data_IF_734298609526
#
_entry.id   IF_734298609526
#
_cell.length_a   1.000
_cell.length_b   1.000
_cell.length_c   1.000
_cell.angle_alpha   90.00
_cell.angle_beta   90.00
_cell.angle_gamma   90.00
#
_symmetry.space_group_name_H-M   'P 1'
#
loop_
_entity.id
_entity.type
_entity.pdbx_description
1 polymer ?
#
# COMPACT_ATOMS: atom_id res chain seq x y z
N UNK A 1 -36.29 26.32 -53.03
CA UNK A 1 -34.92 25.58 -53.27
C UNK A 1 -33.19 25.80 -52.87
N UNK A 2 -32.66 25.27 -51.74
CA UNK A 2 -31.19 25.63 -51.49
C UNK A 2 -31.16 26.47 -49.94
N UNK A 3 -31.16 25.76 -48.88
CA UNK A 3 -31.13 26.11 -47.61
C UNK A 3 -30.77 24.75 -46.65
N UNK A 4 -30.27 23.48 -47.14
CA UNK A 4 -29.92 22.33 -46.77
C UNK A 4 -28.24 22.09 -46.68
N UNK A 5 -27.82 22.89 -47.42
CA UNK A 5 -26.68 22.25 -47.70
C UNK A 5 -25.35 22.83 -46.32
N UNK A 6 -25.49 24.03 -46.51
CA UNK A 6 -24.68 24.87 -45.07
C UNK A 6 -24.95 24.14 -43.52
N UNK A 7 -25.45 24.08 -43.31
CA UNK A 7 -26.28 23.21 -42.26
C UNK A 7 -25.24 21.95 -42.05
N UNK A 8 -25.69 21.25 -43.37
CA UNK A 8 -24.32 19.62 -43.32
C UNK A 8 -23.10 19.81 -43.21
N UNK A 9 -22.78 20.87 -43.52
CA UNK A 9 -21.00 21.31 -43.63
C UNK A 9 -20.65 21.66 -42.20
N UNK A 10 -21.50 22.41 -41.34
CA UNK A 10 -20.84 23.00 -40.16
C UNK A 10 -21.36 21.87 -39.31
N UNK A 11 -22.35 21.11 -39.57
CA UNK A 11 -22.47 19.79 -38.59
C UNK A 11 -21.32 18.96 -38.60
N UNK A 12 -20.37 18.94 -40.33
CA UNK A 12 -19.16 18.19 -40.38
C UNK A 12 -18.03 18.48 -39.45
N UNK A 13 -18.06 19.57 -39.79
CA UNK A 13 -16.89 20.19 -38.96
C UNK A 13 -16.98 20.08 -37.45
N UNK A 14 -18.28 20.47 -37.09
CA UNK A 14 -18.32 20.15 -35.50
C UNK A 14 -18.08 18.48 -34.99
N UNK A 15 -18.24 17.86 -35.49
CA UNK A 15 -18.08 16.51 -35.48
C UNK A 15 -16.66 15.80 -35.90
N UNK A 16 -15.95 16.71 -36.25
CA UNK A 16 -14.21 16.53 -36.83
C UNK A 16 -13.77 17.12 -35.69
N UNK A 17 -14.10 18.28 -35.23
CA UNK A 17 -13.98 19.06 -33.83
C UNK A 17 -13.68 18.42 -32.87
N UNK A 18 -14.82 17.69 -32.60
CA UNK A 18 -14.86 16.92 -31.49
C UNK A 18 -14.26 15.65 -31.22
N UNK A 19 -13.84 14.95 -32.75
CA UNK A 19 -13.40 14.00 -32.40
C UNK A 19 -11.43 14.10 -32.31
N UNK A 20 -11.22 15.15 -32.29
CA UNK A 20 -9.77 15.80 -32.24
C UNK A 20 -9.08 15.89 -30.81
N UNK A 21 -10.35 16.24 -30.06
CA UNK A 21 -9.98 16.51 -28.76
C UNK A 21 -9.96 14.74 -27.16
N UNK A 22 -9.73 13.85 -28.08
CA UNK A 22 -9.15 12.47 -27.39
C UNK A 22 -7.85 11.74 -27.96
N UNK A 23 -7.25 12.84 -27.83
CA UNK A 23 -5.56 12.17 -27.15
C UNK A 23 -4.94 12.81 -25.87
N UNK A 24 -5.60 12.16 -25.01
CA UNK A 24 -5.42 11.74 -23.62
C UNK A 24 -3.70 11.40 -23.82
N UNK A 25 -2.62 12.39 -24.28
CA UNK A 25 -1.38 11.67 -23.98
C UNK A 25 -1.24 10.85 -22.75
N UNK A 26 -1.23 9.61 -22.60
CA UNK A 26 -0.88 8.74 -21.42
C UNK A 26 0.99 9.07 -21.98
N UNK A 27 1.30 9.86 -20.55
CA UNK A 27 2.53 9.95 -20.59
C UNK A 27 2.91 8.43 -20.68
N UNK A 28 4.34 7.78 -21.35
CA UNK A 28 4.72 6.58 -21.14
C UNK A 28 4.97 6.31 -19.55
N UNK A 29 4.65 5.03 -18.57
CA UNK A 29 5.00 5.20 -17.31
C UNK A 29 6.75 4.96 -17.38
N UNK A 30 7.63 6.22 -18.06
CA UNK A 30 8.77 6.29 -18.03
C UNK A 30 9.89 6.44 -16.93
N UNK A 31 10.33 5.93 -16.09
CA UNK A 31 11.51 6.44 -15.41
C UNK A 31 10.55 7.38 -13.90
N UNK A 32 10.13 6.73 -13.10
CA UNK A 32 10.06 6.90 -11.91
C UNK A 32 10.90 5.74 -11.38
N UNK A 33 12.00 5.56 -11.28
CA UNK A 33 12.79 4.63 -10.35
C UNK A 33 13.01 5.39 -9.13
N UNK A 34 11.46 5.26 -8.61
CA UNK A 34 11.70 5.57 -7.03
C UNK A 34 11.99 4.47 -6.16
N UNK A 35 13.22 5.06 -5.16
CA UNK A 35 14.06 3.69 -4.13
C UNK A 35 13.28 2.64 -4.28
N UNK A 36 13.88 1.44 -4.67
CA UNK A 36 13.35 0.47 -4.68
C UNK A 36 13.44 -0.05 -3.01
N UNK A 37 12.65 -0.88 -3.14
CA UNK A 37 13.13 -1.65 -1.12
C UNK A 37 13.98 -2.95 -1.98
N UNK A 38 15.25 -3.39 -1.70
CA UNK A 38 16.16 -4.43 -1.74
C UNK A 38 15.77 -5.48 -1.81
N UNK A 39 16.36 -6.40 -2.74
CA UNK A 39 15.71 -7.40 -2.69
C UNK A 39 16.58 -8.46 -1.64
N UNK A 40 17.44 -7.75 -1.17
CA UNK A 40 17.87 -8.61 0.13
C UNK A 40 17.29 -8.63 1.45
N UNK A 41 15.99 -7.47 1.41
CA UNK A 41 15.09 -6.89 2.70
C UNK A 41 14.51 -8.28 2.62
N UNK A 42 14.61 -8.73 4.18
CA UNK A 42 13.78 -9.84 4.92
C UNK A 42 12.22 -9.63 4.46
N UNK A 43 11.95 -10.74 3.41
CA UNK A 43 10.49 -10.90 3.52
C UNK A 43 9.22 -11.38 4.76
N UNK A 44 8.19 -11.28 4.64
CA UNK A 44 7.12 -11.67 5.57
C UNK A 44 7.45 -13.12 5.55
N UNK A 45 7.54 -13.77 5.26
CA UNK A 45 8.07 -15.36 5.67
C UNK A 45 9.30 -15.69 6.37
N UNK A 46 10.24 -14.86 5.46
CA UNK A 46 11.85 -15.11 6.45
C UNK A 46 11.23 -14.39 7.68
N UNK A 47 10.95 -13.24 8.02
CA UNK A 47 10.38 -12.87 9.66
C UNK A 47 9.87 -13.66 9.74
N UNK A 48 8.95 -14.24 9.87
CA UNK A 48 7.57 -15.54 10.08
C UNK A 48 8.88 -16.51 10.79
N UNK A 49 9.67 -17.26 9.65
CA UNK A 49 10.67 -18.72 10.00
C UNK A 49 11.61 -18.44 11.01
N UNK A 50 12.12 -17.07 11.28
CA UNK A 50 13.40 -16.37 12.18
C UNK A 50 12.48 -16.29 13.76
N UNK A 51 11.14 -16.24 13.53
CA UNK A 51 10.50 -15.93 15.00
C UNK A 51 10.86 -17.63 15.52
N UNK A 52 11.02 -17.69 16.90
CA UNK A 52 11.48 -18.14 17.78
C UNK A 52 11.21 -17.97 19.43
N UNK A 53 11.18 -18.60 20.69
CA UNK A 53 10.77 -18.59 21.96
C UNK A 53 11.97 -17.77 22.26
N UNK A 54 13.12 -17.56 21.95
CA UNK A 54 14.08 -16.58 22.14
C UNK A 54 13.91 -15.15 21.80
N UNK A 55 13.56 -15.36 20.58
CA UNK A 55 13.24 -13.51 19.79
C UNK A 55 11.78 -14.25 18.85
N UNK A 56 10.21 -13.59 19.68
CA UNK A 56 9.37 -14.17 19.54
C UNK A 56 8.41 -12.91 18.77
N UNK A 57 9.26 -11.57 18.40
CA UNK A 57 8.46 -10.56 18.20
C UNK A 57 9.53 -10.13 16.81
N UNK A 58 8.27 -10.09 15.73
CA UNK A 58 8.71 -8.91 14.51
C UNK A 58 9.42 -8.03 14.69
N UNK A 59 10.91 -7.30 14.16
CA UNK A 59 10.84 -6.02 13.71
C UNK A 59 10.01 -4.66 13.78
N UNK A 60 10.57 -4.00 14.86
CA UNK A 60 9.74 -2.52 14.71
C UNK A 60 9.68 -1.91 13.51
N UNK A 61 10.67 -1.90 12.83
CA UNK A 61 11.25 -1.26 11.68
C UNK A 61 11.30 -1.78 10.38
N UNK A 62 10.37 -1.59 9.16
CA UNK A 62 10.30 -2.34 8.36
C UNK A 62 10.32 -1.40 7.11
N UNK A 63 10.77 -2.11 5.84
CA UNK A 63 10.50 -1.55 3.93
C UNK A 63 9.86 -2.34 3.84
N UNK A 64 9.16 -1.27 3.58
CA UNK A 64 7.39 -2.13 3.05
C UNK A 64 7.15 -1.14 1.68
N UNK A 65 6.18 -1.82 0.48
CA UNK A 65 5.42 -0.65 -0.04
C UNK A 65 4.37 -0.28 0.66
N UNK A 66 3.66 1.12 0.33
CA UNK A 66 2.49 1.28 0.38
C UNK A 66 1.11 1.15 -0.23
N UNK A 67 -0.23 0.08 0.67
CA UNK A 67 -0.98 -0.46 -0.75
C UNK A 67 -2.12 0.68 -0.93
N UNK A 68 -2.30 1.12 0.70
CA UNK A 68 -3.89 1.89 1.03
C UNK A 68 -4.49 1.82 2.17
N UNK A 69 -4.92 2.54 2.43
CA UNK A 69 -6.40 2.92 4.08
C UNK A 69 -7.27 1.94 3.95
N UNK A 70 -7.60 0.99 4.55
CA UNK A 70 -8.51 -0.42 5.11
C UNK A 70 -9.04 0.57 6.33
N UNK A 71 -9.94 0.90 6.77
CA UNK A 71 -10.59 0.91 8.01
C UNK A 71 -10.08 1.86 8.62
N UNK A 72 -9.13 1.34 9.92
CA UNK A 72 -8.22 2.22 10.85
C UNK A 72 -7.15 2.23 10.72
N UNK A 73 -6.56 0.94 9.39
CA UNK A 73 -5.16 0.29 8.97
C UNK A 73 -4.65 1.44 8.12
N UNK A 74 -3.48 1.61 8.35
CA UNK A 74 -2.74 1.82 7.03
C UNK A 74 -2.34 0.14 6.36
N UNK A 75 -2.05 -0.18 5.53
CA UNK A 75 -2.11 -1.46 4.65
C UNK A 75 -0.94 -1.61 3.85
N UNK A 76 0.05 -1.61 4.06
CA UNK A 76 1.43 -2.01 3.40
C UNK A 76 1.65 -3.71 3.06
N UNK A 77 2.77 -3.76 2.08
CA UNK A 77 3.03 -5.22 1.65
C UNK A 77 4.84 -5.27 1.30
N UNK A 78 5.02 -6.25 1.27
CA UNK A 78 6.52 -6.82 1.17
C UNK A 78 6.45 -6.92 -0.42
N UNK A 79 8.10 -7.01 -0.72
CA UNK A 79 8.21 -7.37 -2.65
C UNK A 79 7.24 -8.22 -2.56
N UNK A 80 6.92 -9.65 -2.25
CA UNK A 80 6.01 -11.23 -2.46
C UNK A 80 4.56 -10.31 -2.18
N UNK A 81 4.19 -8.98 -2.08
CA UNK A 81 2.40 -9.07 -1.59
C UNK A 81 2.22 -9.73 -0.27
N UNK A 82 3.33 -9.88 0.58
CA UNK A 82 2.11 -10.14 2.17
C UNK A 82 1.90 -8.46 2.72
N UNK A 83 0.65 -9.02 3.27
CA UNK A 83 0.76 -8.01 3.89
C UNK A 83 0.46 -7.52 5.23
N UNK A 84 0.85 -6.26 5.39
CA UNK A 84 1.19 -5.53 6.97
C UNK A 84 0.46 -4.45 7.45
N UNK A 85 -0.46 -4.54 8.22
CA UNK A 85 -1.46 -3.93 8.89
C UNK A 85 -0.84 -3.23 10.05
N UNK A 86 -1.00 -1.54 9.75
CA UNK A 86 -0.20 -0.84 10.49
C UNK A 86 -1.60 0.09 11.14
N UNK A 87 -1.95 0.45 12.18
CA UNK A 87 -3.49 0.97 12.83
C UNK A 87 -2.24 2.48 13.16
N UNK A 88 -3.21 2.96 12.74
CA UNK A 88 -2.91 4.74 12.58
C UNK A 88 -4.07 5.26 13.16
N UNK A 89 -5.07 5.28 13.01
CA UNK A 89 -5.92 5.43 14.91
C UNK A 89 -6.74 4.34 15.33
N UNK A 90 -7.79 4.94 16.19
CA UNK A 90 -8.32 4.34 17.10
C UNK A 90 -9.84 3.98 16.53
N UNK A 91 -10.50 5.41 15.95
CA UNK A 91 -11.59 4.96 15.38
C UNK A 91 -11.98 5.91 14.48
N UNK A 92 -12.62 6.11 13.54
CA UNK A 92 -13.16 6.86 12.36
C UNK A 92 -13.24 8.26 12.40
N UNK A 93 -13.41 9.01 13.87
CA UNK A 93 -13.55 10.11 13.71
C UNK A 93 -12.06 11.31 13.93
N UNK A 94 -11.66 10.10 14.77
CA UNK A 94 -9.87 11.09 14.41
C UNK A 94 -9.42 11.14 13.09
N UNK A 95 -9.98 13.02 12.70
CA UNK A 95 -9.22 13.12 11.50
C UNK A 95 -7.78 13.67 11.59
N UNK A 96 -7.28 13.85 12.58
CA UNK A 96 -6.17 14.04 12.17
C UNK A 96 -4.77 12.87 11.79
N UNK A 97 -5.24 11.96 12.79
CA UNK A 97 -4.67 10.84 12.01
C UNK A 97 -4.86 10.33 10.89
N UNK A 98 -5.76 10.39 10.03
CA UNK A 98 -6.67 10.13 8.71
C UNK A 98 -5.20 11.40 8.00
N UNK A 99 -5.45 12.61 8.18
CA UNK A 99 -4.60 13.68 7.42
C UNK A 99 -3.01 12.90 7.54
N UNK A 100 -3.11 12.68 8.53
CA UNK A 100 -1.34 12.10 8.85
C UNK A 100 -1.04 10.68 7.76
N UNK A 101 -2.29 9.62 8.17
CA UNK A 101 -1.63 8.47 6.93
C UNK A 101 -2.55 8.50 5.40
N UNK A 102 -3.13 9.96 5.51
CA UNK A 102 -3.38 10.33 3.49
C UNK A 102 -2.26 10.69 2.58
N UNK A 103 -1.22 10.96 3.58
CA UNK A 103 0.00 11.54 2.70
C UNK A 103 0.84 10.15 2.20
N UNK A 104 0.93 9.35 2.84
CA UNK A 104 1.45 8.01 1.86
C UNK A 104 0.49 7.75 0.47
N UNK A 105 1.83 7.10 -0.73
CA UNK A 105 1.39 7.44 -1.63
C UNK A 105 1.55 5.85 -1.92
N UNK A 106 -0.23 5.73 -3.05
CA UNK A 106 -0.11 4.49 -3.41
C UNK A 106 1.20 3.31 -4.00
N UNK A 107 1.52 2.12 -3.64
CA UNK A 107 2.82 1.67 -4.32
C UNK A 107 4.19 2.21 -4.46
N UNK A 108 4.50 3.19 -3.22
CA UNK A 108 5.76 4.33 -2.80
C UNK A 108 5.98 3.43 -1.95
N UNK A 109 7.45 3.22 -2.02
CA UNK A 109 8.40 2.50 -0.51
C UNK A 109 9.00 3.42 0.55
N UNK A 110 8.69 2.57 1.55
CA UNK A 110 8.88 3.09 2.48
C UNK A 110 9.22 2.46 3.89
N UNK A 111 10.27 3.20 4.64
CA UNK A 111 10.66 2.42 5.91
C UNK A 111 9.68 3.05 7.00
N UNK A 112 9.05 2.24 7.53
CA UNK A 112 7.58 2.18 8.14
C UNK A 112 7.92 1.49 9.77
N UNK A 113 7.56 2.28 10.85
CA UNK A 113 8.23 2.03 12.58
C UNK A 113 6.65 1.76 12.96
N UNK A 114 6.62 0.45 13.67
CA UNK A 114 5.51 0.37 14.73
C UNK A 114 5.56 -0.75 15.42
N UNK A 115 4.93 -0.75 17.13
CA UNK A 115 4.88 -1.59 18.17
C UNK A 115 4.29 -2.74 17.46
N UNK A 116 4.20 -4.13 17.53
CA UNK A 116 3.47 -5.08 17.38
C UNK A 116 2.21 -5.20 18.07
N UNK A 117 1.06 -4.91 17.98
CA UNK A 117 0.24 -5.24 18.46
C UNK A 117 -0.71 -6.67 18.52
N UNK A 118 -0.63 -7.53 17.58
CA UNK A 118 -1.07 -8.72 17.42
C UNK A 118 -0.98 -9.54 15.65
N UNK A 119 -1.97 -10.63 15.59
CA UNK A 119 -1.92 -11.23 14.10
C UNK A 119 -3.44 -11.25 13.98
N UNK A 120 -3.60 -11.28 12.21
CA UNK A 120 -5.08 -11.77 12.06
C UNK A 120 -4.27 -13.19 11.86
N UNK A 121 -5.18 -14.30 12.42
CA UNK A 121 -5.28 -15.48 11.74
C UNK A 121 -6.91 -15.70 11.54
N UNK A 122 -6.53 -16.64 10.22
CA UNK A 122 -7.88 -17.27 8.99
C UNK A 122 -8.13 -18.26 9.46
N UNK A 123 -9.01 -18.41 10.38
CA UNK A 123 -10.08 -19.78 10.45
C UNK A 123 -10.69 -19.95 9.24
N UNK A 124 -10.65 -21.41 8.77
CA UNK A 124 -11.26 -21.83 7.51
C UNK A 124 -10.42 -21.06 6.53
N UNK A 125 -10.02 -20.19 6.14
CA UNK A 125 -9.55 -19.60 5.20
C UNK A 125 -9.91 -18.43 4.93
N UNK A 126 -10.91 -18.37 5.72
CA UNK A 126 -11.92 -16.87 5.10
C UNK A 126 -12.33 -16.06 6.30
N UNK A 127 -11.98 -16.95 7.84
CA UNK A 127 -12.94 -15.65 8.83
C UNK A 127 -11.78 -15.71 9.57
N UNK A 128 -11.33 -13.92 9.67
CA UNK A 128 -10.58 -13.26 9.79
C UNK A 128 -10.71 -13.00 11.35
N UNK A 129 -9.41 -13.48 11.98
CA UNK A 129 -9.92 -13.04 13.66
C UNK A 129 -8.56 -12.34 14.08
N UNK A 130 -8.30 -11.38 15.29
CA UNK A 130 -7.62 -10.75 15.71
C UNK A 130 -7.41 -11.41 17.04
N UNK A 131 -6.27 -11.47 17.12
CA UNK A 131 -5.71 -12.32 17.96
C UNK A 131 -4.37 -11.19 18.74
N UNK A 132 -4.73 -10.34 20.27
CA UNK A 132 -3.92 -9.52 20.47
C UNK A 132 -2.51 -10.59 20.81
N UNK A 133 -1.49 -9.47 20.72
CA UNK A 133 -0.07 -9.49 21.60
C UNK A 133 -0.20 -10.23 23.37
N UNK A 134 0.46 -11.24 23.18
CA UNK A 134 -0.21 -12.10 24.39
C UNK A 134 -1.12 -13.54 24.82
N UNK A 135 -1.71 -13.00 23.48
CA UNK A 135 -3.34 -14.06 23.18
C UNK A 135 -2.88 -14.87 21.96
N UNK A 136 -1.63 -14.47 21.22
CA UNK A 136 -1.20 -14.90 20.25
C UNK A 136 -0.29 -16.03 20.25
N UNK A 137 0.03 -17.06 20.04
CA UNK A 137 0.79 -18.32 19.97
C UNK A 137 2.07 -17.94 18.82
N UNK A 138 3.34 -18.13 19.11
CA UNK A 138 4.34 -18.20 18.07
C UNK A 138 3.91 -19.30 16.69
N UNK A 139 2.74 -20.35 17.05
CA UNK A 139 2.16 -21.04 15.56
C UNK A 139 1.44 -19.97 14.81
N UNK A 140 0.56 -19.27 15.29
CA UNK A 140 -0.10 -18.06 15.34
C UNK A 140 0.58 -17.00 14.32
N UNK A 141 1.75 -16.93 15.16
CA UNK A 141 2.66 -16.24 14.08
C UNK A 141 3.15 -16.40 12.87
N UNK A 142 3.77 -17.73 13.08
CA UNK A 142 4.15 -18.27 11.82
C UNK A 142 3.64 -18.71 10.58
N UNK A 143 2.15 -19.00 10.88
CA UNK A 143 1.13 -19.30 9.95
C UNK A 143 1.11 -18.64 8.54
N UNK A 144 1.28 -19.14 7.63
CA UNK A 144 1.56 -18.51 6.55
C UNK A 144 0.59 -17.61 6.30
N UNK A 145 -0.42 -17.62 6.08
CA UNK A 145 -1.62 -16.42 5.73
C UNK A 145 -1.97 -15.39 6.76
N UNK A 146 -1.30 -15.44 8.21
CA UNK A 146 -1.45 -14.73 8.93
C UNK A 146 -0.92 -13.27 8.85
N UNK A 147 -1.78 -12.14 9.13
CA UNK A 147 -1.29 -10.72 8.92
C UNK A 147 -0.96 -10.17 10.27
N UNK A 148 0.51 -10.11 10.26
CA UNK A 148 0.84 -9.08 11.27
C UNK A 148 -0.12 -7.28 11.45
N UNK A 149 -0.16 -6.96 12.86
CA UNK A 149 -0.71 -5.82 13.16
C UNK A 149 0.45 -4.93 14.14
N UNK A 150 0.54 -4.23 13.69
CA UNK A 150 1.35 -3.04 14.53
C UNK A 150 0.29 -1.83 14.64
N UNK A 151 0.64 -0.85 15.49
CA UNK A 151 0.26 0.50 15.91
C UNK A 151 1.50 1.26 15.22
N UNK A 152 1.02 2.20 14.16
CA UNK A 152 1.89 2.99 13.34
C UNK A 152 2.70 4.49 14.58
N UNK A 153 3.85 4.27 14.28
CA UNK A 153 4.65 5.78 15.38
C UNK A 153 5.07 6.48 14.44
N UNK A 154 5.97 5.92 13.13
CA UNK A 154 6.24 7.07 11.80
C UNK A 154 6.06 5.79 10.41
N UNK A 155 6.56 6.84 9.45
CA UNK A 155 6.86 6.26 8.10
C UNK A 155 7.92 7.29 7.31
N UNK A 156 8.79 6.88 6.88
CA UNK A 156 9.75 7.65 6.22
C UNK A 156 9.75 7.14 5.19
N UNK A 157 9.62 8.29 3.56
CA UNK A 157 9.67 7.92 2.26
C UNK A 157 10.80 7.48 1.94
N UNK A 158 11.03 6.36 0.89
CA UNK A 158 12.72 6.19 0.53
C UNK A 158 12.61 6.07 -0.66
N UNK A 159 13.54 7.52 -1.17
CA UNK A 159 13.44 7.91 -1.94
C UNK A 159 15.66 7.86 -2.12
N UNK A 160 15.28 7.34 -3.59
CA UNK A 160 16.52 7.33 -4.16
C UNK A 160 17.32 8.69 -4.57
N UNK A 161 18.35 9.43 -3.33
CA UNK A 161 18.77 10.11 -3.20
C UNK A 161 19.85 9.62 -5.19
N UNK A 162 19.60 10.41 -6.04
CA UNK A 162 20.33 10.06 -7.25
C UNK A 162 21.41 9.96 -7.24
N UNK A 163 22.14 8.93 -7.73
CA UNK A 163 23.88 8.62 -7.87
C UNK A 163 24.49 9.37 -8.80
N UNK A 164 25.16 10.87 -8.02
CA UNK A 164 26.03 11.53 -8.18
C UNK A 164 27.21 11.25 -7.78
N UNK A 165 27.86 9.92 -8.22
CA UNK A 165 29.42 9.61 -8.40
C UNK A 165 30.46 8.95 -9.43
#
# INVERSE_FOLDING_TARGET
>A
MATHRGIRTIAIFLVIALAFTFRIASEPAGNTYRGTISLDEPRSLDMKESLSDSSPNFPEKLKLFFQGLAGNYAVFYDWNGHTFYFKYRENKFDRRLRKYASRLSGGAPYEVTGDYLGVFVFENKVIRRFKKKGEDTLTDRKEKHSIPVFQLKEYKELILEEILL
#
